data_IF_916410836469
#
_entry.id   IF_916410836469
#
_cell.length_a   1.000
_cell.length_b   1.000
_cell.length_c   1.000
_cell.angle_alpha   90.00
_cell.angle_beta   90.00
_cell.angle_gamma   90.00
#
_symmetry.space_group_name_H-M   'P 1'
#
loop_
_entity.id
_entity.type
_entity.pdbx_description
1 polymer ?
#
# COMPACT_ATOMS: atom_id res chain seq x y z
N UNK A 1 7.84 22.04 5.37
CA UNK A 1 7.16 21.74 6.74
C UNK A 1 8.62 21.28 8.16
N UNK A 2 8.58 22.48 8.48
CA UNK A 2 9.80 22.50 9.98
C UNK A 2 9.29 22.15 11.41
N UNK A 3 10.15 20.38 11.53
CA UNK A 3 9.81 19.90 12.14
C UNK A 3 11.34 19.76 13.26
N UNK A 4 11.41 20.93 14.01
CA UNK A 4 12.89 20.98 14.81
C UNK A 4 12.64 20.03 15.69
N UNK A 5 12.03 18.88 16.67
CA UNK A 5 12.29 18.23 17.00
C UNK A 5 13.08 16.35 17.08
N UNK A 6 13.17 16.63 15.49
CA UNK A 6 13.45 15.41 14.19
C UNK A 6 14.78 16.04 13.52
N UNK A 7 15.36 17.46 13.72
CA UNK A 7 16.43 17.45 13.11
C UNK A 7 17.30 16.84 13.08
N UNK A 8 18.09 16.12 12.22
CA UNK A 8 19.48 14.85 12.24
C UNK A 8 18.70 13.54 12.85
N UNK A 9 17.30 13.57 12.16
CA UNK A 9 16.70 12.02 12.64
C UNK A 9 16.31 12.04 11.13
N UNK A 10 16.05 12.87 10.37
CA UNK A 10 15.56 12.58 9.35
C UNK A 10 16.28 12.66 7.97
N UNK A 11 16.04 11.88 7.15
CA UNK A 11 17.01 11.46 6.02
C UNK A 11 15.94 11.23 4.71
N UNK A 12 16.77 12.29 3.52
CA UNK A 12 15.83 12.34 2.32
C UNK A 12 16.44 11.13 1.49
N UNK A 13 15.29 10.18 0.74
CA UNK A 13 16.40 9.60 -0.18
C UNK A 13 15.61 9.31 -1.36
N UNK A 14 16.40 9.03 -2.58
CA UNK A 14 15.73 9.16 -4.04
C UNK A 14 14.51 8.14 -3.61
N UNK A 15 13.85 8.30 -4.76
CA UNK A 15 12.50 7.78 -5.53
C UNK A 15 12.81 5.98 -5.94
N UNK A 16 13.96 6.18 -6.06
CA UNK A 16 14.80 4.54 -6.56
C UNK A 16 15.78 3.97 -5.59
N UNK A 17 15.81 4.32 -4.67
CA UNK A 17 16.79 3.59 -3.58
C UNK A 17 15.87 2.76 -3.16
N UNK A 18 16.73 1.44 -2.80
CA UNK A 18 15.72 0.47 -2.01
C UNK A 18 15.67 0.32 -1.08
N UNK A 19 14.30 0.60 -0.75
CA UNK A 19 13.49 0.99 0.99
C UNK A 19 14.04 -0.64 2.16
N UNK A 20 14.85 0.32 2.49
CA UNK A 20 14.74 -0.09 3.75
C UNK A 20 14.69 -0.01 4.89
N UNK A 21 13.74 -0.65 5.64
CA UNK A 21 13.03 0.19 6.93
C UNK A 21 12.46 -0.93 7.78
N UNK A 22 12.43 -0.87 8.98
CA UNK A 22 11.73 -1.58 10.01
C UNK A 22 10.41 -1.85 9.80
N UNK A 23 9.71 -0.76 9.66
CA UNK A 23 8.08 -0.15 9.54
C UNK A 23 8.07 0.69 8.85
N UNK A 24 6.70 0.72 8.05
CA UNK A 24 6.62 2.38 6.93
C UNK A 24 5.08 2.68 7.85
N UNK A 25 4.91 4.38 7.06
CA UNK A 25 3.74 4.52 7.12
C UNK A 25 3.49 5.56 6.09
N UNK A 26 2.96 5.30 5.21
CA UNK A 26 2.58 5.59 3.74
C UNK A 26 1.06 6.10 3.21
N UNK A 27 0.90 6.61 2.10
CA UNK A 27 -0.53 7.05 2.01
C UNK A 27 -0.44 5.96 0.88
N UNK A 28 -1.64 5.81 -0.33
CA UNK A 28 -1.70 4.73 -1.16
C UNK A 28 -0.88 5.47 -2.13
N UNK A 29 -0.33 4.38 -2.91
CA UNK A 29 0.03 4.57 -4.34
C UNK A 29 1.27 3.22 -4.45
N UNK A 30 2.04 4.02 -5.16
CA UNK A 30 3.40 2.79 -5.71
C UNK A 30 3.89 2.66 -4.80
N UNK A 31 4.56 3.71 -3.77
CA UNK A 31 5.10 3.68 -2.59
C UNK A 31 4.95 2.51 -1.90
N UNK A 32 3.44 2.19 -1.33
CA UNK A 32 2.59 0.99 -0.64
C UNK A 32 3.28 -0.14 -1.04
N UNK A 33 2.85 -0.44 -2.27
CA UNK A 33 3.58 -1.00 -3.06
C UNK A 33 4.94 -1.64 -2.78
N UNK A 34 5.58 -0.83 -3.25
CA UNK A 34 7.23 -1.45 -3.27
C UNK A 34 7.50 -1.57 -1.96
N UNK A 35 6.71 -1.26 -0.39
CA UNK A 35 7.30 -1.24 0.93
C UNK A 35 7.04 -2.75 1.33
N UNK A 36 5.72 -2.82 0.62
CA UNK A 36 4.82 -4.53 0.62
C UNK A 36 5.97 -5.65 -0.15
N UNK A 37 6.06 -5.44 -1.18
CA UNK A 37 7.13 -6.25 -2.15
C UNK A 37 8.00 -6.38 -1.26
N UNK A 38 8.97 -5.46 -0.48
CA UNK A 38 9.93 -5.84 0.27
C UNK A 38 9.58 -6.38 2.01
N UNK A 39 8.21 -7.03 1.59
CA UNK A 39 8.05 -7.59 2.68
C UNK A 39 8.09 -6.32 4.23
N UNK A 40 8.12 -5.02 3.90
CA UNK A 40 8.43 -4.15 5.21
C UNK A 40 6.70 -4.35 5.48
N UNK A 41 6.38 -4.50 7.11
CA UNK A 41 5.39 -4.08 7.94
C UNK A 41 5.23 -2.84 7.99
N UNK A 42 3.70 -2.11 7.27
CA UNK A 42 3.38 -0.85 7.73
C UNK A 42 2.01 -0.83 7.63
N UNK A 43 1.59 0.44 7.44
CA UNK A 43 0.46 0.63 7.37
C UNK A 43 -0.06 2.43 6.49
N UNK A 44 -1.67 2.36 5.99
CA UNK A 44 -1.68 3.79 5.41
C UNK A 44 -2.45 4.32 5.83
N UNK A 45 -1.74 5.62 5.94
CA UNK A 45 -2.41 6.59 6.43
C UNK A 45 -2.92 7.92 5.25
N UNK A 46 -4.37 8.19 5.40
CA UNK A 46 -5.11 8.74 4.31
C UNK A 46 -5.92 9.77 5.22
N UNK A 47 -5.54 11.08 4.60
CA UNK A 47 -6.37 11.80 5.12
C UNK A 47 -6.87 12.56 3.53
N UNK A 48 -8.39 12.83 2.73
CA UNK A 48 -8.68 13.11 1.86
C UNK A 48 -9.92 14.35 2.31
N UNK A 49 -9.95 15.21 1.03
CA UNK A 49 -11.22 16.07 1.30
C UNK A 49 -12.55 15.07 1.72
N UNK A 50 -13.51 15.30 2.44
CA UNK A 50 -14.75 14.76 2.50
C UNK A 50 -15.65 14.12 1.73
N UNK A 51 -15.53 14.84 0.91
CA UNK A 51 -16.36 15.09 -0.55
C UNK A 51 -15.57 14.13 -1.84
N UNK A 52 -14.42 13.68 -1.71
CA UNK A 52 -13.64 12.75 -2.59
C UNK A 52 -14.25 11.52 -1.67
N UNK A 53 -13.96 11.21 -0.42
CA UNK A 53 -14.52 10.15 -0.22
C UNK A 53 -15.66 9.71 0.36
N UNK A 54 -16.76 10.50 0.09
CA UNK A 54 -18.46 9.86 0.13
C UNK A 54 -18.54 10.07 -0.88
N UNK A 55 -18.32 10.59 -2.44
CA UNK A 55 -18.06 10.13 -3.48
C UNK A 55 -18.08 9.03 -3.83
N UNK A 56 -16.42 8.67 -3.50
CA UNK A 56 -15.55 7.39 -3.70
C UNK A 56 -16.58 6.41 -2.82
N UNK A 57 -16.96 6.27 -1.85
CA UNK A 57 -17.75 5.51 -1.39
C UNK A 57 -19.59 5.05 -1.85
N UNK A 58 -19.81 6.32 -2.44
CA UNK A 58 -21.23 5.83 -3.05
C UNK A 58 -20.99 5.23 -4.47
N UNK A 59 -20.21 5.92 -5.51
CA UNK A 59 -19.75 5.20 -6.67
C UNK A 59 -19.31 3.97 -6.55
N UNK A 60 -18.33 3.81 -5.95
CA UNK A 60 -17.22 2.19 -6.29
C UNK A 60 -17.13 1.80 -4.43
N UNK A 61 -18.07 0.45 -4.69
CA UNK A 61 -17.71 -0.41 -3.65
C UNK A 61 -15.95 -1.05 -3.36
N UNK A 62 -15.38 -0.56 -3.40
CA UNK A 62 -14.11 -0.65 -3.18
C UNK A 62 -13.91 -1.32 -1.71
N UNK A 63 -13.21 -2.45 -1.48
CA UNK A 63 -12.97 -2.76 0.52
C UNK A 63 -11.65 -2.01 0.69
N UNK A 64 -11.20 -1.83 -0.63
CA UNK A 64 -9.91 -1.21 -0.35
C UNK A 64 -9.29 -0.01 -0.61
N UNK A 65 -8.39 0.66 -0.28
CA UNK A 65 -7.59 1.80 -1.34
C UNK A 65 -7.06 1.59 -1.63
N UNK A 66 -5.37 0.80 -0.51
CA UNK A 66 -4.31 0.12 -0.80
C UNK A 66 -4.36 -0.72 -1.90
N UNK A 67 -2.94 -0.45 -2.82
CA UNK A 67 -2.94 -1.48 -4.16
C UNK A 67 -2.95 -2.60 -3.69
N UNK A 68 -1.62 -2.92 -2.87
CA UNK A 68 -0.96 -4.11 -2.27
C UNK A 68 -2.82 -5.08 -1.84
N UNK A 69 -3.49 -4.13 -0.86
CA UNK A 69 -4.65 -4.94 0.05
C UNK A 69 -5.54 -5.17 -1.51
N UNK A 70 -6.03 -4.60 -2.49
CA UNK A 70 -6.90 -4.68 -3.46
C UNK A 70 -6.62 -5.83 -4.39
N UNK A 71 -5.18 -5.72 -4.57
CA UNK A 71 -4.25 -7.25 -5.45
C UNK A 71 -5.06 -8.49 -4.69
N UNK A 72 -4.36 -8.62 -3.31
CA UNK A 72 -4.18 -9.71 -2.71
C UNK A 72 -5.92 -10.03 -1.78
N UNK A 73 -6.85 -8.81 -2.09
CA UNK A 73 -8.30 -8.89 -2.04
C UNK A 73 -8.14 -9.25 0.18
N UNK A 74 -7.00 -8.91 0.50
CA UNK A 74 -6.40 -8.62 1.79
C UNK A 74 -5.97 -7.90 2.73
N UNK A 75 -6.35 -7.28 4.05
CA UNK A 75 -5.88 -6.41 4.54
C UNK A 75 -3.97 -6.49 5.12
N UNK A 76 -3.16 -6.81 3.96
CA UNK A 76 -1.69 -6.38 4.09
C UNK A 76 -1.33 -5.10 4.83
N UNK A 77 -1.78 -4.17 4.83
CA UNK A 77 -1.76 -2.98 5.58
C UNK A 77 -3.03 -2.44 6.07
N UNK A 78 -3.02 -2.39 7.20
CA UNK A 78 -4.22 -1.67 7.86
C UNK A 78 -4.32 -0.04 7.11
N UNK A 79 -5.49 0.41 6.73
CA UNK A 79 -5.73 1.54 6.11
C UNK A 79 -6.32 2.31 7.26
N UNK A 80 -5.79 3.49 7.89
CA UNK A 80 -6.26 4.62 9.01
C UNK A 80 -6.77 5.80 7.70
N UNK A 81 -8.00 6.37 7.89
CA UNK A 81 -8.58 6.51 6.77
C UNK A 81 -9.55 8.04 7.94
N UNK A 82 -9.23 9.13 7.11
CA UNK A 82 -9.67 10.75 8.33
C UNK A 82 -9.52 10.86 9.97
N UNK A 83 -10.55 10.65 10.67
CA UNK A 83 -10.10 10.84 12.12
C UNK A 83 -9.51 9.52 12.32
N UNK A 84 -9.13 8.57 11.83
CA UNK A 84 -8.40 7.46 12.36
C UNK A 84 -7.16 7.62 11.90
N UNK A 85 -6.73 8.30 11.11
CA UNK A 85 -5.59 8.34 10.60
C UNK A 85 -4.81 9.92 12.20
N UNK A 86 -4.84 9.67 13.15
CA UNK A 86 -4.61 10.22 14.46
C UNK A 86 -3.41 9.77 14.86
N UNK A 87 -2.76 10.49 15.72
CA UNK A 87 -1.25 10.34 16.54
C UNK A 87 -0.91 8.88 16.99
N UNK A 88 -2.47 8.52 17.92
CA UNK A 88 -2.63 7.54 18.95
C UNK A 88 -2.58 6.08 18.07
N UNK A 89 -3.15 6.49 17.23
CA UNK A 89 -3.55 4.58 16.64
C UNK A 89 -2.21 4.63 15.68
N UNK A 90 -1.38 5.91 14.96
CA UNK A 90 -0.43 5.37 13.77
C UNK A 90 0.91 4.96 14.66
N UNK A 91 1.01 5.62 15.87
CA UNK A 91 1.95 5.29 16.83
C UNK A 91 1.86 3.94 17.28
N UNK A 92 0.45 3.26 17.64
CA UNK A 92 0.51 2.11 18.32
C UNK A 92 0.63 1.44 17.08
N UNK A 93 0.25 1.69 15.89
CA UNK A 93 0.39 0.74 14.69
C UNK A 93 1.61 0.70 14.27
N UNK A 94 3.43 1.75 14.55
CA UNK A 94 4.33 1.78 14.03
C UNK A 94 5.22 0.58 15.15
N UNK A 95 4.79 0.70 16.22
CA UNK A 95 5.01 0.24 17.55
C UNK A 95 4.92 -1.26 17.19
N UNK A 96 3.54 -1.95 16.59
CA UNK A 96 3.15 -2.75 16.16
C UNK A 96 4.01 -3.55 15.04
N UNK A 97 4.39 -2.98 14.47
CA UNK A 97 4.91 -3.34 13.06
C UNK A 97 6.71 -3.82 13.32
N UNK A 98 7.02 -3.38 14.68
CA UNK A 98 8.50 -3.21 14.61
C UNK A 98 8.80 -4.33 15.96
N UNK A 99 7.19 -4.65 17.04
CA UNK A 99 8.08 -4.99 18.04
C UNK A 99 7.00 -6.79 17.82
N UNK A 100 5.86 -6.76 17.34
CA UNK A 100 5.24 -7.90 17.35
C UNK A 100 5.74 -8.78 16.27
N UNK A 101 6.53 -10.11 16.55
CA UNK A 101 6.70 -10.84 15.78
C UNK A 101 5.61 -11.83 14.64
N UNK A 102 4.93 -11.76 15.25
CA UNK A 102 3.34 -12.59 14.78
C UNK A 102 3.25 -11.63 13.57
N UNK A 103 3.02 -10.10 13.64
CA UNK A 103 2.69 -8.89 12.49
C UNK A 103 3.88 -9.07 11.34
N UNK A 104 5.30 -9.23 12.08
CA UNK A 104 5.76 -9.02 11.29
C UNK A 104 6.06 -10.62 10.48
N UNK A 105 5.46 -11.58 10.50
CA UNK A 105 5.52 -12.83 10.17
C UNK A 105 4.17 -13.05 9.15
N UNK A 106 2.70 -12.61 9.60
CA UNK A 106 2.28 -12.41 8.89
C UNK A 106 2.45 -11.52 7.37
N UNK A 107 3.50 -10.14 7.52
CA UNK A 107 3.40 -9.06 6.72
C UNK A 107 4.23 -10.31 5.41
N UNK A 108 5.42 -10.85 6.09
CA UNK A 108 6.09 -11.45 4.85
C UNK A 108 5.33 -12.47 4.34
N UNK A 109 4.33 -13.80 4.78
CA UNK A 109 3.34 -14.31 3.86
C UNK A 109 2.69 -13.32 3.18
N UNK A 110 2.06 -12.72 3.20
CA UNK A 110 1.13 -12.27 2.54
C UNK A 110 1.75 -11.37 1.32
N UNK A 111 3.11 -10.81 1.81
CA UNK A 111 3.91 -9.97 0.65
C UNK A 111 4.34 -11.42 -0.11
N UNK A 112 4.74 -12.57 0.15
CA UNK A 112 5.16 -13.65 -0.83
C UNK A 112 4.09 -14.21 -1.48
N UNK A 113 2.72 -13.94 -1.15
CA UNK A 113 1.69 -14.18 -1.88
C UNK A 113 1.09 -13.19 -2.96
N UNK A 114 1.60 -11.57 -2.27
CA UNK A 114 1.74 -10.60 -3.52
C UNK A 114 2.53 -10.71 -4.33
N UNK A 115 3.86 -11.04 -4.24
CA UNK A 115 4.63 -11.60 -5.29
C UNK A 115 4.66 -12.43 -6.34
N UNK A 116 3.77 -13.72 -5.96
CA UNK A 116 3.38 -14.77 -6.26
C UNK A 116 1.97 -14.16 -7.33
N UNK A 117 1.42 -13.68 -7.17
CA UNK A 117 0.60 -13.18 -7.87
C UNK A 117 0.67 -11.94 -8.72
N UNK A 118 1.81 -11.06 -8.90
CA UNK A 118 2.64 -10.21 -9.50
C UNK A 118 3.56 -11.22 -10.93
N UNK A 119 3.63 -11.79 -9.96
CA UNK A 119 4.76 -12.99 -10.89
C UNK A 119 4.51 -13.97 -12.31
N UNK A 120 3.16 -14.17 -11.64
CA UNK A 120 2.37 -14.58 -12.98
C UNK A 120 2.70 -13.49 -14.22
N UNK A 121 2.73 -14.70 -15.47
CA UNK A 121 3.56 -13.93 -16.69
C UNK A 121 2.14 -13.64 -17.04
N UNK A 122 1.56 -12.10 -17.45
CA UNK A 122 0.53 -11.57 -18.19
C UNK A 122 0.32 -12.55 -19.58
N UNK A 123 0.04 -13.20 -19.71
CA UNK A 123 0.19 -14.64 -20.64
C UNK A 123 -0.07 -13.90 -21.75
N UNK A 124 0.39 -13.48 -22.57
CA UNK A 124 -0.09 -12.82 -23.57
C UNK A 124 -1.70 -12.53 -23.74
N UNK A 125 -2.33 -12.84 -22.65
CA UNK A 125 -3.63 -11.97 -22.82
C UNK A 125 -4.40 -10.74 -23.15
N UNK A 126 -3.07 -9.68 -22.76
CA UNK A 126 -3.47 -8.34 -23.33
C UNK A 126 -3.30 -8.17 -24.40
N UNK A 127 -2.60 -8.56 -24.97
CA UNK A 127 -1.89 -8.38 -26.84
C UNK A 127 -2.97 -9.19 -27.27
N UNK A 128 -3.30 -10.26 -27.08
CA UNK A 128 -4.60 -11.37 -27.51
C UNK A 128 -5.77 -10.42 -27.31
N UNK A 129 -6.09 -9.92 -26.45
CA UNK A 129 -7.44 -9.19 -26.32
C UNK A 129 -7.34 -7.90 -26.85
N UNK A 130 -6.62 -7.19 -27.37
CA UNK A 130 -6.06 -6.27 -28.12
C UNK A 130 -6.20 -6.61 -29.65
N UNK A 131 -5.62 -7.64 -30.06
CA UNK A 131 -5.62 -8.27 -31.30
C UNK A 131 -7.30 -8.03 -31.89
N UNK A 132 -8.09 -9.28 -30.84
CA UNK A 132 -9.30 -9.51 -30.81
C UNK A 132 -10.41 -8.01 -30.87
N UNK A 133 -9.52 -7.64 -30.47
CA UNK A 133 -10.47 -6.50 -30.36
C UNK A 133 -10.49 -5.42 -31.68
N UNK A 134 -9.58 -5.23 -32.06
CA UNK A 134 -9.37 -4.64 -33.24
C UNK A 134 -9.88 -5.34 -34.55
N UNK A 135 -9.80 -6.91 -34.50
CA UNK A 135 -10.23 -7.56 -35.48
C UNK A 135 -11.95 -7.49 -35.74
N UNK A 136 -12.31 -7.19 -34.04
CA UNK A 136 -14.10 -7.27 -34.44
C UNK A 136 -14.11 -5.68 -35.08
N UNK A 137 -13.46 -4.69 -35.57
CA UNK A 137 -14.14 -3.33 -36.06
C UNK A 137 -14.07 -3.33 -37.38
N UNK A 138 -13.17 -4.67 -37.92
CA UNK A 138 -13.40 -4.57 -39.35
C UNK A 138 -14.37 -5.36 -40.18
#
# INVERSE_FOLDING_TARGET
>A
MNFPKLRGKVTLSPNDAVVRASAVLTSSGTMSLKCALASIPGALAYKADLLTLVLGKIFIKIPFIGIQNLILNKALYPEYLQGKANRKNLSAELADCVENVERIKHTRELSSELRNLLDKPSGGGVGRWIVEKIELQE
#
